data_IF_413793582251
#
_entry.id   IF_413793582251
#
_cell.length_a   1.000
_cell.length_b   1.000
_cell.length_c   1.000
_cell.angle_alpha   90.00
_cell.angle_beta   90.00
_cell.angle_gamma   90.00
#
_symmetry.space_group_name_H-M   'P 1'
#
loop_
_entity.id
_entity.type
_entity.pdbx_description
1 polymer ?
#
# COMPACT_ATOMS: atom_id res chain seq x y z
N UNK A 1 31.55 -43.26 17.98
CA UNK A 1 31.21 -42.29 17.64
C UNK A 1 32.53 -41.56 18.22
N UNK A 2 33.04 -41.03 16.86
CA UNK A 2 35.06 -40.17 17.00
C UNK A 2 35.13 -39.00 17.67
N UNK A 3 35.90 -38.74 18.53
CA UNK A 3 35.31 -37.40 19.28
C UNK A 3 34.35 -37.02 20.59
N UNK A 4 33.29 -38.28 20.87
CA UNK A 4 32.91 -38.35 21.97
C UNK A 4 33.35 -38.16 23.70
N UNK A 5 34.69 -38.09 23.47
CA UNK A 5 35.30 -37.80 24.57
C UNK A 5 36.47 -35.71 25.16
N UNK A 6 36.10 -35.42 23.89
CA UNK A 6 37.14 -34.15 23.95
C UNK A 6 36.70 -32.99 24.03
N UNK A 7 34.76 -33.26 24.41
CA UNK A 7 34.09 -32.44 24.16
C UNK A 7 33.46 -32.26 25.25
N UNK A 8 32.50 -31.35 26.10
CA UNK A 8 31.27 -31.15 26.46
C UNK A 8 29.95 -30.74 25.76
N UNK A 9 29.36 -32.42 26.28
CA UNK A 9 28.45 -32.48 25.50
C UNK A 9 26.70 -31.51 26.56
N UNK A 10 25.82 -30.51 26.01
CA UNK A 10 25.03 -30.13 26.64
C UNK A 10 23.60 -30.92 26.90
N UNK A 11 23.10 -31.89 25.22
CA UNK A 11 21.94 -32.18 25.48
C UNK A 11 22.28 -33.04 24.13
N UNK A 12 20.84 -33.93 23.62
CA UNK A 12 21.83 -34.58 22.31
C UNK A 12 19.98 -34.81 21.76
N UNK A 13 19.85 -34.67 20.54
CA UNK A 13 18.52 -34.28 19.45
C UNK A 13 18.66 -35.54 18.42
N UNK A 14 17.93 -36.37 18.75
CA UNK A 14 17.60 -37.63 17.32
C UNK A 14 16.87 -36.64 16.23
N UNK A 15 16.96 -37.74 14.66
CA UNK A 15 16.27 -37.15 13.69
C UNK A 15 17.35 -38.15 12.80
N UNK A 16 17.61 -37.78 11.42
CA UNK A 16 18.00 -38.02 10.10
C UNK A 16 19.68 -38.68 10.54
N UNK A 17 20.13 -37.84 11.16
CA UNK A 17 21.63 -37.65 11.77
C UNK A 17 21.42 -37.39 13.67
N UNK A 18 22.17 -37.91 14.21
CA UNK A 18 22.72 -38.09 15.52
C UNK A 18 23.15 -36.32 15.50
N UNK A 19 22.41 -35.62 16.19
CA UNK A 19 23.06 -34.14 16.40
C UNK A 19 23.06 -34.10 18.06
N UNK A 20 24.61 -33.78 18.70
CA UNK A 20 24.62 -33.23 20.15
C UNK A 20 25.22 -31.98 20.37
N UNK A 21 24.27 -30.86 21.24
CA UNK A 21 24.79 -29.60 21.31
C UNK A 21 25.73 -29.86 22.54
N UNK A 22 26.88 -28.83 21.89
CA UNK A 22 27.52 -27.97 22.93
C UNK A 22 27.80 -27.24 22.90
N UNK A 23 28.85 -26.57 24.18
CA UNK A 23 28.60 -24.72 24.46
C UNK A 23 29.10 -24.25 23.00
N UNK A 24 28.03 -23.50 22.46
CA UNK A 24 28.32 -22.27 21.02
C UNK A 24 28.60 -23.61 19.93
N UNK A 25 28.46 -24.94 19.44
CA UNK A 25 28.47 -25.73 18.32
C UNK A 25 27.92 -27.02 18.65
N UNK A 26 27.06 -27.35 17.66
CA UNK A 26 26.05 -28.98 17.02
C UNK A 26 27.00 -29.71 16.32
N UNK A 27 27.05 -30.94 16.89
CA UNK A 27 27.71 -32.03 16.20
C UNK A 27 26.67 -33.23 15.63
N UNK A 28 26.80 -33.47 14.47
CA UNK A 28 26.37 -33.84 13.87
C UNK A 28 27.01 -35.19 13.54
N UNK A 29 26.56 -36.73 13.57
CA UNK A 29 27.14 -37.92 13.24
C UNK A 29 26.01 -38.75 12.56
N UNK A 30 26.79 -39.66 11.83
CA UNK A 30 25.87 -40.41 10.98
C UNK A 30 25.94 -41.87 11.93
N UNK A 31 24.12 -42.30 11.65
CA UNK A 31 23.87 -43.52 12.45
C UNK A 31 24.75 -44.37 11.91
N UNK A 32 25.20 -44.85 10.86
CA UNK A 32 25.31 -46.39 10.20
C UNK A 32 27.26 -46.34 10.88
N UNK A 33 27.50 -45.55 10.22
CA UNK A 33 29.29 -45.09 10.62
C UNK A 33 29.61 -44.78 11.36
N UNK A 34 28.76 -43.49 12.52
CA UNK A 34 29.41 -42.96 13.78
C UNK A 34 31.00 -42.35 13.78
N UNK A 35 31.05 -41.74 12.32
CA UNK A 35 31.46 -40.71 11.93
C UNK A 35 31.02 -39.30 12.05
N UNK A 36 31.92 -38.45 11.82
CA UNK A 36 31.35 -36.58 11.51
C UNK A 36 30.50 -36.49 10.38
N UNK A 37 29.96 -35.97 10.45
CA UNK A 37 29.31 -35.38 9.27
C UNK A 37 29.52 -34.16 9.17
N UNK A 38 28.98 -33.20 10.10
CA UNK A 38 29.47 -31.52 10.13
C UNK A 38 29.36 -30.99 11.63
N UNK A 39 29.96 -30.47 11.99
CA UNK A 39 30.20 -29.29 13.02
C UNK A 39 29.53 -27.70 12.18
N UNK A 40 28.49 -27.67 13.28
CA UNK A 40 27.78 -25.75 13.13
C UNK A 40 28.43 -24.86 14.45
N UNK A 41 28.98 -24.05 14.13
CA UNK A 41 28.93 -23.52 15.36
C UNK A 41 28.05 -22.31 15.64
N UNK A 42 26.65 -23.02 16.31
CA UNK A 42 25.97 -22.17 16.55
C UNK A 42 25.18 -22.50 18.21
N UNK A 43 25.23 -21.68 19.25
CA UNK A 43 24.30 -22.03 20.10
C UNK A 43 22.43 -22.55 20.00
N UNK A 44 22.61 -23.41 19.91
CA UNK A 44 21.40 -24.32 19.73
C UNK A 44 20.33 -24.72 20.53
N UNK A 45 19.73 -24.47 21.01
CA UNK A 45 18.26 -24.70 22.43
C UNK A 45 17.83 -25.77 21.80
N UNK A 46 17.80 -26.06 20.44
CA UNK A 46 16.96 -27.64 19.85
C UNK A 46 17.23 -27.54 18.68
N UNK A 47 16.57 -28.62 18.15
CA UNK A 47 17.23 -29.47 16.31
C UNK A 47 15.99 -30.35 16.15
N UNK A 48 15.57 -29.90 15.64
CA UNK A 48 14.21 -30.26 14.47
C UNK A 48 14.58 -31.19 13.26
N UNK A 49 14.40 -32.19 13.32
CA UNK A 49 14.72 -32.80 11.78
C UNK A 49 13.33 -32.88 10.72
N UNK A 50 13.20 -32.68 9.86
CA UNK A 50 12.05 -33.01 9.03
C UNK A 50 11.89 -34.62 8.66
N UNK A 51 10.48 -34.88 8.13
CA UNK A 51 10.30 -36.26 8.11
C UNK A 51 10.97 -36.51 7.03
N UNK A 52 11.37 -36.18 6.20
CA UNK A 52 12.03 -36.61 4.88
C UNK A 52 13.74 -36.71 5.32
N UNK A 53 14.10 -35.96 6.10
CA UNK A 53 15.35 -35.61 6.64
C UNK A 53 16.86 -35.01 5.53
N UNK A 54 15.64 -34.43 4.84
CA UNK A 54 16.96 -33.51 3.90
C UNK A 54 16.83 -32.43 4.55
N UNK A 55 15.74 -31.91 5.51
CA UNK A 55 16.42 -30.12 6.35
C UNK A 55 15.82 -30.95 7.80
N UNK A 56 17.11 -30.06 7.89
CA UNK A 56 16.97 -29.03 9.44
C UNK A 56 17.00 -28.16 10.01
N UNK A 57 15.73 -27.79 11.13
CA UNK A 57 15.62 -26.27 11.81
C UNK A 57 16.24 -26.55 13.04
N UNK A 58 17.12 -25.59 13.55
CA UNK A 58 18.29 -25.26 14.46
C UNK A 58 17.48 -24.31 15.10
N UNK A 59 17.14 -24.21 16.47
CA UNK A 59 16.97 -23.24 16.94
C UNK A 59 17.54 -22.31 17.99
N UNK A 60 18.27 -21.39 17.59
CA UNK A 60 18.82 -20.54 19.06
C UNK A 60 17.65 -19.66 19.98
N UNK A 61 18.04 -18.81 20.72
CA UNK A 61 17.78 -17.91 21.75
C UNK A 61 16.80 -16.77 21.11
N UNK A 62 17.68 -16.23 20.63
CA UNK A 62 17.48 -15.23 19.58
C UNK A 62 17.17 -15.06 17.91
N UNK A 63 17.69 -16.33 17.26
CA UNK A 63 17.40 -16.93 15.91
C UNK A 63 16.95 -18.31 15.69
N UNK A 64 16.88 -18.36 14.43
CA UNK A 64 16.64 -19.76 13.88
C UNK A 64 17.37 -20.34 12.40
N UNK A 65 17.91 -21.56 12.42
CA UNK A 65 18.51 -21.81 10.68
C UNK A 65 17.57 -23.02 10.40
N UNK A 66 17.89 -22.67 8.96
CA UNK A 66 17.19 -23.98 8.25
C UNK A 66 18.25 -24.19 6.81
N UNK A 67 18.85 -25.77 7.48
CA UNK A 67 19.12 -26.06 6.62
C UNK A 67 19.77 -27.10 5.88
N UNK A 68 19.70 -27.53 4.60
CA UNK A 68 19.34 -28.46 3.70
C UNK A 68 20.85 -29.32 4.04
N UNK A 69 20.33 -31.00 4.03
CA UNK A 69 20.82 -31.62 4.29
C UNK A 69 21.26 -32.30 2.69
N UNK A 70 22.61 -32.71 2.27
CA UNK A 70 22.85 -33.54 1.67
C UNK A 70 23.27 -34.53 1.78
N UNK A 71 23.10 -35.82 1.55
CA UNK A 71 23.40 -36.86 1.58
C UNK A 71 24.27 -37.77 0.65
N UNK A 72 24.13 -37.19 -0.55
CA UNK A 72 24.95 -37.73 -1.59
C UNK A 72 26.11 -36.93 -1.67
N UNK A 73 26.04 -36.19 -1.15
CA UNK A 73 27.38 -35.06 -1.33
C UNK A 73 28.00 -35.52 -0.13
N UNK A 74 27.53 -35.94 1.05
CA UNK A 74 28.66 -36.57 2.04
C UNK A 74 28.40 -38.13 1.44
N UNK A 75 28.16 -38.79 1.22
CA UNK A 75 28.48 -40.08 0.82
C UNK A 75 29.81 -39.68 -0.54
N UNK A 76 29.77 -38.84 -1.81
CA UNK A 76 30.59 -38.89 -2.07
C UNK A 76 32.30 -38.32 -2.04
N UNK A 77 32.17 -37.56 -0.93
CA UNK A 77 33.26 -37.33 -0.18
C UNK A 77 33.64 -38.44 0.84
N UNK A 78 33.11 -39.14 1.37
CA UNK A 78 34.06 -40.34 1.83
C UNK A 78 34.02 -41.12 0.51
N UNK A 79 33.78 -42.01 -0.42
CA UNK A 79 34.28 -41.86 -1.68
C UNK A 79 35.41 -41.99 -2.05
N UNK A 80 35.62 -40.58 -2.25
CA UNK A 80 37.27 -39.83 -2.31
C UNK A 80 38.22 -39.91 -1.69
N UNK A 81 38.04 -40.72 -0.57
CA UNK A 81 38.75 -41.07 0.54
C UNK A 81 39.55 -39.77 1.73
N UNK A 82 38.81 -39.00 1.70
CA UNK A 82 39.19 -37.90 2.41
C UNK A 82 38.73 -38.25 3.91
N UNK A 83 40.05 -37.29 4.86
CA UNK A 83 40.54 -37.68 5.88
C UNK A 83 38.98 -36.89 6.47
N UNK A 84 38.40 -37.02 6.98
CA UNK A 84 36.91 -36.64 7.56
C UNK A 84 37.82 -35.60 9.41
N UNK A 85 37.86 -34.42 9.05
CA UNK A 85 38.70 -33.46 10.61
C UNK A 85 37.33 -33.42 11.63
N UNK A 86 37.67 -32.60 12.30
CA UNK A 86 36.95 -32.39 13.77
C UNK A 86 35.62 -31.63 12.89
N UNK A 87 35.82 -31.09 11.81
CA UNK A 87 34.48 -30.45 11.32
C UNK A 87 33.66 -30.96 10.23
N UNK A 88 33.72 -31.95 9.67
CA UNK A 88 33.45 -32.83 8.93
C UNK A 88 32.98 -31.83 7.46
N UNK A 89 32.36 -32.27 6.74
CA UNK A 89 32.12 -32.16 5.44
C UNK A 89 31.03 -31.42 5.36
N UNK A 90 31.94 -29.84 4.84
CA UNK A 90 31.16 -28.76 4.61
C UNK A 90 30.07 -29.06 3.37
N UNK A 91 30.43 -29.16 2.74
CA UNK A 91 28.93 -29.50 1.65
C UNK A 91 28.39 -30.11 1.73
N UNK A 92 27.80 -31.17 2.67
CA UNK A 92 27.09 -31.93 2.96
C UNK A 92 25.70 -30.95 3.69
N UNK A 93 25.99 -29.64 3.83
CA UNK A 93 24.61 -28.62 4.76
C UNK A 93 25.08 -27.88 3.95
N UNK A 94 23.82 -27.23 3.59
CA UNK A 94 23.44 -25.49 3.04
C UNK A 94 23.05 -25.06 3.48
N UNK A 95 23.10 -23.65 3.95
CA UNK A 95 22.04 -22.66 4.18
C UNK A 95 20.69 -22.09 3.73
N UNK A 96 19.39 -22.67 4.00
CA UNK A 96 18.81 -22.31 2.92
C UNK A 96 17.80 -20.72 3.79
N UNK A 97 17.69 -20.64 5.11
CA UNK A 97 17.76 -19.67 5.94
C UNK A 97 18.14 -19.38 7.44
N UNK A 98 18.77 -17.91 7.28
CA UNK A 98 18.94 -17.16 8.55
C UNK A 98 17.72 -16.35 9.16
N UNK A 99 16.99 -16.69 10.43
CA UNK A 99 16.35 -15.48 10.71
C UNK A 99 16.46 -15.40 12.09
N UNK A 100 17.07 -14.00 12.29
CA UNK A 100 16.87 -13.19 13.58
C UNK A 100 15.96 -13.09 14.27
N UNK A 101 15.10 -13.94 15.04
CA UNK A 101 13.95 -13.69 15.80
C UNK A 101 13.78 -14.31 16.84
N UNK A 102 13.00 -13.59 17.93
CA UNK A 102 13.30 -14.44 19.70
C UNK A 102 12.03 -15.57 19.70
N UNK A 103 13.30 -16.45 20.09
CA UNK A 103 12.63 -17.91 20.86
C UNK A 103 10.64 -17.98 20.26
N UNK A 104 10.60 -19.18 19.39
CA UNK A 104 9.91 -19.80 18.67
C UNK A 104 9.34 -20.85 19.48
N UNK A 105 8.23 -21.27 18.94
CA UNK A 105 7.96 -22.54 18.65
C UNK A 105 7.24 -22.65 17.41
N UNK A 106 8.40 -24.01 17.42
CA UNK A 106 8.47 -24.66 16.16
C UNK A 106 7.04 -25.94 16.05
N UNK A 107 6.10 -26.06 15.29
CA UNK A 107 5.88 -27.44 14.86
C UNK A 107 6.00 -27.97 13.45
N UNK A 108 6.12 -28.90 13.18
CA UNK A 108 5.94 -29.40 11.58
C UNK A 108 4.45 -30.54 11.79
N UNK A 109 4.28 -30.20 10.19
CA UNK A 109 3.56 -31.49 9.71
C UNK A 109 3.93 -32.19 8.02
N UNK A 110 2.80 -33.28 8.37
CA UNK A 110 3.74 -34.01 7.27
C UNK A 110 2.31 -34.59 6.51
N UNK A 111 2.36 -34.60 5.27
CA UNK A 111 1.44 -34.79 4.18
C UNK A 111 1.82 -36.41 3.65
N UNK A 112 1.54 -37.35 3.40
CA UNK A 112 2.22 -38.64 3.19
C UNK A 112 2.14 -38.98 1.75
N UNK A 113 2.22 -37.59 0.74
CA UNK A 113 2.23 -37.37 -0.54
C UNK A 113 3.57 -37.07 -0.75
N UNK A 114 4.43 -38.12 -1.80
CA UNK A 114 5.50 -37.81 -1.94
C UNK A 114 6.18 -36.65 -2.93
N UNK A 115 4.61 -35.67 -3.11
CA UNK A 115 5.07 -34.71 -4.22
C UNK A 115 5.13 -33.34 -3.11
N UNK A 116 5.14 -33.45 -1.63
CA UNK A 116 4.67 -32.33 -1.18
C UNK A 116 6.00 -32.06 -0.09
N UNK A 117 6.78 -30.74 -0.35
CA UNK A 117 7.50 -30.64 0.12
C UNK A 117 7.44 -30.30 1.92
N UNK A 118 8.50 -30.32 2.58
CA UNK A 118 8.99 -29.38 3.68
C UNK A 118 7.76 -28.17 4.29
N UNK A 119 6.85 -27.88 5.44
CA UNK A 119 6.38 -26.62 6.00
C UNK A 119 7.08 -26.65 7.53
N UNK A 120 7.20 -25.38 7.69
CA UNK A 120 7.65 -25.28 8.98
C UNK A 120 6.68 -24.23 9.54
N UNK A 121 5.79 -24.20 10.90
CA UNK A 121 5.15 -23.24 11.18
C UNK A 121 5.85 -22.39 12.21
N UNK A 122 5.84 -21.01 12.18
CA UNK A 122 5.77 -19.99 12.57
C UNK A 122 4.62 -19.63 13.40
N UNK A 123 4.91 -20.01 14.60
CA UNK A 123 3.96 -19.28 15.80
C UNK A 123 4.74 -18.36 16.62
N UNK A 124 4.17 -16.73 16.60
CA UNK A 124 4.73 -15.94 17.01
C UNK A 124 3.94 -15.60 18.19
N UNK A 125 4.85 -15.14 19.24
CA UNK A 125 4.18 -14.65 20.61
C UNK A 125 4.25 -13.26 20.55
N UNK A 126 3.41 -12.55 20.45
CA UNK A 126 4.08 -11.03 20.61
C UNK A 126 2.78 -10.10 20.87
N UNK A 127 2.42 -9.72 22.23
CA UNK A 127 1.66 -8.35 22.76
C UNK A 127 2.82 -7.10 21.73
N UNK A 128 1.45 -6.55 20.90
CA UNK A 128 1.22 -5.69 20.14
C UNK A 128 3.02 -5.13 19.27
N UNK A 129 2.87 -5.83 17.89
CA UNK A 129 3.37 -4.59 16.80
C UNK A 129 3.17 -5.81 15.52
N UNK A 130 3.06 -4.88 14.51
CA UNK A 130 2.75 -5.15 13.23
C UNK A 130 4.59 -5.53 12.45
N UNK A 131 5.14 -6.58 12.24
CA UNK A 131 6.29 -6.25 11.59
C UNK A 131 6.30 -7.79 10.75
N UNK A 132 6.28 -7.66 9.45
CA UNK A 132 6.37 -8.77 8.67
C UNK A 132 7.92 -9.16 7.86
N UNK A 133 9.09 -9.68 8.35
CA UNK A 133 10.33 -9.97 7.35
C UNK A 133 10.11 -11.86 7.38
N UNK A 134 10.12 -12.64 6.21
CA UNK A 134 11.28 -13.46 5.58
C UNK A 134 11.31 -14.56 6.13
N UNK A 135 11.87 -15.45 5.03
CA UNK A 135 12.13 -15.73 3.42
C UNK A 135 12.01 -17.40 3.37
N UNK A 136 11.93 -17.69 2.16
CA UNK A 136 12.13 -19.46 2.06
C UNK A 136 10.83 -19.99 2.17
N UNK A 137 9.58 -20.42 1.73
CA UNK A 137 8.45 -21.17 1.72
C UNK A 137 7.95 -21.31 2.78
N UNK A 138 8.43 -20.29 4.02
CA UNK A 138 7.54 -20.64 5.38
C UNK A 138 6.05 -19.43 5.15
N UNK A 139 4.88 -20.62 5.49
CA UNK A 139 3.81 -19.63 5.93
C UNK A 139 4.03 -19.12 7.00
N UNK A 140 3.56 -17.80 7.23
CA UNK A 140 3.27 -16.76 8.90
C UNK A 140 2.25 -17.06 9.05
N UNK A 141 2.00 -18.06 10.16
CA UNK A 141 0.43 -18.30 10.68
C UNK A 141 0.49 -17.05 12.04
N UNK A 142 0.16 -15.40 11.89
CA UNK A 142 0.13 -14.99 12.54
C UNK A 142 -1.43 -14.98 13.51
N UNK A 143 -0.89 -16.42 14.31
CA UNK A 143 -2.08 -16.42 15.83
C UNK A 143 -1.95 -15.28 16.17
N UNK A 144 -2.66 -14.75 16.97
CA UNK A 144 -2.21 -13.58 18.28
C UNK A 144 -3.14 -14.26 19.36
N UNK A 145 -1.90 -14.94 20.12
CA UNK A 145 -1.96 -16.00 21.25
C UNK A 145 -2.09 -15.50 22.67
N UNK A 146 -2.50 -14.73 23.10
CA UNK A 146 -2.22 -13.75 24.76
C UNK A 146 -1.98 -14.60 25.29
N UNK A 147 -1.61 -15.76 25.22
CA UNK A 147 -0.71 -16.81 26.31
C UNK A 147 0.21 -17.72 25.58
N UNK A 148 1.02 -18.41 26.36
CA UNK A 148 2.18 -19.27 26.11
C UNK A 148 1.42 -20.63 25.63
N UNK A 149 1.09 -21.00 24.41
CA UNK A 149 0.80 -22.52 24.49
C UNK A 149 2.02 -23.02 23.25
N UNK A 150 2.17 -24.63 24.11
CA UNK A 150 3.33 -25.36 22.92
C UNK A 150 2.49 -25.94 22.12
N UNK A 151 3.30 -25.95 20.96
CA UNK A 151 2.67 -26.97 19.78
C UNK A 151 2.35 -28.33 20.26
N UNK A 152 1.12 -28.84 19.88
CA UNK A 152 0.61 -30.21 20.09
C UNK A 152 0.80 -31.11 18.44
N UNK A 153 1.57 -31.00 17.41
CA UNK A 153 1.48 -31.67 16.29
C UNK A 153 0.20 -31.33 15.42
N UNK A 154 0.06 -31.57 14.07
CA UNK A 154 -0.53 -31.50 13.26
C UNK A 154 -1.39 -33.41 13.11
N UNK A 155 -3.00 -33.44 13.48
CA UNK A 155 -3.62 -34.48 12.96
C UNK A 155 -3.40 -34.89 11.36
N UNK A 156 -3.02 -36.09 11.06
CA UNK A 156 -2.84 -36.38 9.68
C UNK A 156 -4.57 -36.09 8.56
N UNK A 157 -5.39 -36.31 9.73
CA UNK A 157 -6.90 -36.61 8.89
C UNK A 157 -7.89 -35.13 9.13
N UNK A 158 -6.95 -34.31 9.53
CA UNK A 158 -7.90 -32.42 9.79
C UNK A 158 -6.64 -32.23 9.41
N UNK A 159 -7.13 -31.10 8.52
CA UNK A 159 -6.27 -29.83 8.34
C UNK A 159 -6.11 -28.87 9.45
N UNK A 160 -5.66 -29.16 10.90
CA UNK A 160 -5.67 -28.49 11.95
C UNK A 160 -4.78 -28.14 12.98
N UNK A 161 -4.06 -27.75 13.10
CA UNK A 161 -3.04 -27.35 13.98
C UNK A 161 -3.53 -26.98 15.35
N UNK A 162 -3.59 -28.28 16.78
CA UNK A 162 -3.36 -28.32 17.78
C UNK A 162 -2.06 -27.43 18.95
N UNK A 163 -2.33 -26.95 19.46
CA UNK A 163 -1.50 -26.18 20.78
C UNK A 163 -2.33 -26.48 22.07
N UNK A 164 -1.26 -26.90 22.27
CA UNK A 164 -1.25 -27.50 24.42
C UNK A 164 -1.07 -26.32 25.05
N UNK A 165 -1.16 -26.47 26.18
CA UNK A 165 -0.55 -25.43 27.07
C UNK A 165 -0.45 -26.64 28.69
N UNK A 166 0.53 -26.32 28.96
CA UNK A 166 1.06 -27.00 30.72
C UNK A 166 -0.39 -26.76 31.57
N UNK A 167 -0.85 -27.68 31.78
CA UNK A 167 -2.26 -27.78 32.20
C UNK A 167 -3.30 -28.34 31.18
N UNK A 168 -3.31 -28.60 30.14
CA UNK A 168 -4.29 -29.67 29.54
C UNK A 168 -5.04 -29.12 28.52
N UNK A 169 -5.16 -27.77 28.53
CA UNK A 169 -5.76 -27.32 27.58
C UNK A 169 -5.46 -27.45 26.04
N UNK A 170 -6.52 -27.36 25.17
CA UNK A 170 -6.30 -27.42 23.50
C UNK A 170 -6.74 -26.68 22.95
N UNK A 171 -5.93 -25.84 21.66
CA UNK A 171 -6.86 -25.12 21.12
C UNK A 171 -6.25 -25.73 19.76
N UNK A 172 -7.31 -25.82 19.12
CA UNK A 172 -7.42 -26.30 17.41
C UNK A 172 -7.84 -25.01 16.13
N UNK A 173 -6.52 -24.69 15.54
CA UNK A 173 -6.54 -24.15 14.83
C UNK A 173 -6.95 -24.33 13.02
N UNK A 174 -7.63 -24.07 12.10
CA UNK A 174 -7.95 -24.76 10.88
C UNK A 174 -7.35 -23.79 9.94
N UNK A 175 -6.32 -24.97 9.35
CA UNK A 175 -5.60 -24.53 8.18
C UNK A 175 -5.89 -24.73 6.99
N UNK A 176 -6.49 -24.56 5.88
CA UNK A 176 -6.33 -24.41 4.47
C UNK A 176 -5.54 -25.28 3.92
N UNK A 177 -5.28 -25.96 3.66
CA UNK A 177 -3.61 -26.82 3.19
C UNK A 177 -3.98 -26.41 1.90
N UNK A 178 -4.63 -26.42 1.08
CA UNK A 178 -4.78 -26.17 -0.12
C UNK A 178 -4.45 -24.61 -0.35
N UNK A 179 -4.80 -23.45 0.66
CA UNK A 179 -3.98 -22.08 0.55
C UNK A 179 -2.74 -22.23 0.68
N UNK A 180 -2.64 -23.21 1.42
CA UNK A 180 -0.84 -23.05 1.42
C UNK A 180 0.28 -23.88 0.71
N UNK A 181 -0.71 -24.84 -0.24
CA UNK A 181 0.11 -25.67 -1.06
C UNK A 181 -0.36 -24.69 -2.02
N UNK A 182 -1.06 -23.82 -3.00
CA UNK A 182 -0.85 -22.81 -3.32
C UNK A 182 0.44 -21.39 -3.32
N UNK A 183 0.25 -20.98 -2.05
CA UNK A 183 1.15 -19.99 -2.40
C UNK A 183 2.41 -20.72 -2.43
N UNK A 184 3.05 -21.87 -1.58
CA UNK A 184 4.38 -22.63 -1.83
C UNK A 184 4.65 -22.74 -3.16
N UNK A 185 3.51 -22.96 -4.25
CA UNK A 185 3.90 -23.50 -5.05
C UNK A 185 3.90 -22.11 -6.50
N UNK A 186 3.49 -20.80 -5.87
CA UNK A 186 3.91 -19.59 -6.17
C UNK A 186 5.32 -18.64 -5.92
N UNK A 187 5.31 -19.26 -4.84
CA UNK A 187 7.21 -19.13 -4.30
C UNK A 187 8.15 -20.02 -4.92
N UNK A 188 7.73 -20.91 -4.86
CA UNK A 188 8.56 -22.29 -5.91
C UNK A 188 8.70 -21.47 -7.47
N UNK A 189 7.79 -20.53 -7.86
CA UNK A 189 7.82 -20.54 -9.27
C UNK A 189 7.24 -21.59 -9.88
N UNK A 190 6.98 -22.53 -9.83
CA UNK A 190 5.98 -23.58 -10.45
C UNK A 190 4.42 -22.98 -11.10
N UNK A 191 4.90 -22.57 -12.06
CA UNK A 191 3.18 -22.20 -13.10
C UNK A 191 2.00 -23.39 -13.37
N UNK A 192 2.77 -24.59 -13.63
CA UNK A 192 1.96 -25.97 -13.86
C UNK A 192 1.29 -25.85 -12.63
N UNK A 193 1.45 -26.33 -11.36
CA UNK A 193 1.38 -26.57 -10.07
C UNK A 193 0.01 -25.75 -9.85
N UNK A 194 0.31 -24.30 -10.04
CA UNK A 194 0.06 -23.22 -9.75
C UNK A 194 -1.80 -23.15 -10.61
N UNK A 195 -1.81 -23.51 -11.78
CA UNK A 195 -3.25 -23.77 -12.53
C UNK A 195 -3.88 -24.95 -12.19
N UNK A 196 -3.04 -26.17 -12.01
CA UNK A 196 -4.03 -27.47 -11.41
C UNK A 196 -4.22 -27.30 -10.05
N UNK A 197 -4.08 -26.48 -9.14
CA UNK A 197 -4.52 -26.58 -7.97
C UNK A 197 -5.56 -25.32 -7.75
N UNK A 198 -4.99 -24.08 -8.87
CA UNK A 198 -6.00 -22.82 -8.90
C UNK A 198 -7.72 -23.39 -9.52
N UNK A 199 -7.83 -24.60 -10.00
CA UNK A 199 -9.55 -25.01 -10.21
C UNK A 199 -9.76 -25.82 -9.05
N UNK A 200 -9.50 -25.67 -7.80
CA UNK A 200 -10.24 -26.51 -6.92
C UNK A 200 -11.28 -25.73 -5.95
N UNK A 201 -12.58 -25.60 -6.09
CA UNK A 201 -14.06 -25.12 -5.86
C UNK A 201 -13.94 -24.73 -4.32
N UNK A 202 -12.51 -25.30 -3.38
CA UNK A 202 -12.57 -25.37 -2.05
C UNK A 202 -11.80 -24.02 -1.72
N UNK A 203 -11.51 -23.37 -2.55
CA UNK A 203 -10.21 -22.23 -1.95
C UNK A 203 -11.03 -21.05 -2.05
N UNK A 204 -12.72 -20.76 -2.41
CA UNK A 204 -13.49 -19.73 -2.58
C UNK A 204 -13.88 -18.94 -1.44
N UNK A 205 -13.68 -19.62 0.11
CA UNK A 205 -13.74 -18.86 1.69
C UNK A 205 -12.78 -17.74 1.61
N UNK A 206 -11.40 -18.51 0.93
CA UNK A 206 -10.30 -17.86 1.00
C UNK A 206 -9.20 -17.38 0.10
N UNK A 207 -10.36 -16.47 -1.30
CA UNK A 207 -9.30 -16.33 -1.85
C UNK A 207 -8.71 -14.80 -1.74
N UNK A 208 -9.87 -13.73 -1.34
CA UNK A 208 -9.28 -12.63 -0.09
C UNK A 208 -7.86 -12.86 0.06
N UNK A 209 -7.11 -13.76 1.17
CA UNK A 209 -6.18 -14.04 1.72
C UNK A 209 -5.10 -14.39 0.21
N UNK A 210 -5.88 -15.44 -0.63
CA UNK A 210 -4.62 -15.63 -1.84
C UNK A 210 -4.84 -14.04 -2.36
N UNK A 211 -5.31 -13.41 -2.70
CA UNK A 211 -5.60 -12.32 -3.84
C UNK A 211 -4.10 -11.21 -3.05
N UNK A 212 -4.98 -11.12 -1.39
CA UNK A 212 -3.87 -10.14 -0.92
C UNK A 212 -2.08 -10.96 -0.61
N UNK A 213 -2.03 -11.55 -0.57
CA UNK A 213 -0.70 -12.41 -1.00
C UNK A 213 0.19 -12.45 -1.77
N UNK A 214 -0.68 -12.74 -3.04
CA UNK A 214 -0.38 -11.83 -4.81
C UNK A 214 0.02 -10.34 -4.83
N UNK A 215 -0.78 -10.15 -4.00
CA UNK A 215 -1.05 -8.30 -4.10
C UNK A 215 0.43 -7.68 -3.50
N UNK A 216 1.11 -8.22 -2.94
CA UNK A 216 2.50 -8.20 -1.79
C UNK A 216 3.60 -7.21 -2.84
N UNK A 217 3.90 -6.45 -2.17
CA UNK A 217 5.03 -5.63 -3.09
C UNK A 217 6.27 -6.19 -3.29
N UNK A 218 6.42 -7.41 -2.88
CA UNK A 218 7.85 -7.95 -2.51
C UNK A 218 7.54 -9.56 -3.64
N UNK A 219 6.63 -9.42 -4.05
CA UNK A 219 6.48 -10.37 -5.59
C UNK A 219 5.97 -9.56 -6.91
N UNK A 220 7.48 -8.55 -7.16
CA UNK A 220 7.48 -7.90 -8.18
C UNK A 220 7.94 -8.59 -9.92
N UNK A 221 6.74 -9.21 -9.90
CA UNK A 221 6.33 -10.28 -11.19
C UNK A 221 4.91 -9.45 -11.23
N UNK A 222 5.04 -8.72 -12.64
CA UNK A 222 3.49 -8.20 -12.94
C UNK A 222 2.45 -8.89 -13.24
N UNK A 223 3.25 -10.43 -14.10
CA UNK A 223 2.16 -11.24 -13.70
C UNK A 223 1.02 -11.51 -12.66
N UNK A 224 1.95 -11.59 -11.51
CA UNK A 224 1.22 -11.91 -10.15
C UNK A 224 0.18 -10.77 -9.75
N UNK A 225 0.13 -9.49 -10.02
CA UNK A 225 -0.89 -8.81 -9.42
C UNK A 225 -1.85 -8.97 -10.64
N UNK A 226 -1.64 -9.22 -11.86
CA UNK A 226 -3.19 -9.15 -12.78
C UNK A 226 -3.87 -11.00 -11.93
N UNK A 227 -3.11 -11.57 -11.84
CA UNK A 227 -3.83 -13.20 -11.43
C UNK A 227 -4.23 -12.35 -9.92
N UNK A 228 -3.44 -11.58 -8.92
CA UNK A 228 -4.42 -11.00 -7.59
C UNK A 228 -5.41 -10.95 -8.38
N UNK A 229 -5.74 -9.21 -9.26
CA UNK A 229 -7.08 -8.68 -10.03
C UNK A 229 -8.21 -9.65 -10.14
N UNK A 230 -7.42 -10.79 -11.08
CA UNK A 230 -8.83 -12.04 -11.07
C UNK A 230 -9.31 -12.54 -10.07
N UNK A 231 -8.25 -12.71 -9.29
CA UNK A 231 -8.90 -13.64 -7.72
C UNK A 231 -9.44 -12.85 -6.55
N UNK A 232 -9.23 -11.62 -6.63
CA UNK A 232 -9.90 -10.49 -5.32
C UNK A 232 -11.36 -10.47 -5.67
N UNK A 233 -11.70 -10.63 -4.81
CA UNK A 233 -13.75 -10.91 -4.97
C UNK A 233 -14.26 -9.07 -3.66
N UNK A 234 -12.94 -8.89 -3.20
CA UNK A 234 -13.07 -7.45 -2.48
C UNK A 234 -12.84 -6.31 -2.84
N UNK A 235 -13.71 -5.34 -3.07
CA UNK A 235 -13.91 -4.43 -4.31
C UNK A 235 -12.64 -3.11 -3.75
N UNK A 236 -12.40 -2.75 -2.53
CA UNK A 236 -10.95 -1.87 -2.26
C UNK A 236 -10.03 -2.32 -2.53
N UNK A 237 -9.89 -3.69 -1.87
CA UNK A 237 -8.17 -4.63 -2.60
C UNK A 237 -8.29 -4.52 -4.05
N UNK A 238 -9.76 -4.32 -4.85
CA UNK A 238 -9.43 -4.12 -6.38
C UNK A 238 -9.16 -3.09 -7.03
N UNK A 239 -9.26 -2.28 -6.45
CA UNK A 239 -8.94 -0.69 -6.67
C UNK A 239 -7.50 -0.51 -6.74
N UNK A 240 -7.08 -0.69 -5.45
CA UNK A 240 -5.76 -1.03 -5.06
C UNK A 240 -4.88 -1.37 -5.89
N UNK A 241 -5.05 -2.54 -5.91
CA UNK A 241 -4.44 -3.53 -7.66
C UNK A 241 -4.61 -2.75 -9.06
N UNK A 242 -5.91 -2.25 -9.57
CA UNK A 242 -5.83 -1.69 -10.62
C UNK A 242 -5.31 -0.22 -10.49
N UNK A 243 -4.74 0.38 -9.73
CA UNK A 243 -4.09 1.55 -9.59
C UNK A 243 -2.67 1.07 -9.51
N UNK A 244 -2.13 -0.18 -8.78
CA UNK A 244 -0.93 -0.65 -8.44
C UNK A 244 -0.66 -0.91 -10.64
N UNK A 245 -1.36 -1.60 -11.26
CA UNK A 245 -1.42 -1.88 -12.72
C UNK A 245 -1.85 -1.12 -13.85
N UNK A 246 -2.39 0.12 -13.31
CA UNK A 246 -2.41 1.14 -14.13
C UNK A 246 -3.83 1.16 -14.90
N UNK A 247 -4.48 0.04 -14.64
CA UNK A 247 -5.79 -0.06 -15.22
C UNK A 247 -6.84 0.85 -14.52
N UNK A 248 -6.85 2.14 -15.28
CA UNK A 248 -7.57 3.18 -14.54
C UNK A 248 -9.31 2.75 -15.10
N UNK A 249 -9.46 1.96 -16.19
CA UNK A 249 -10.38 1.73 -16.37
C UNK A 249 -11.65 0.75 -15.42
N UNK A 250 -11.17 -0.06 -15.07
CA UNK A 250 -11.59 -0.85 -14.19
C UNK A 250 -11.51 -0.15 -12.25
N UNK A 251 -10.70 0.84 -12.19
CA UNK A 251 -10.63 1.59 -10.55
C UNK A 251 -11.70 2.64 -11.04
N UNK A 252 -11.94 2.99 -12.51
CA UNK A 252 -13.03 4.07 -12.54
C UNK A 252 -14.90 3.43 -12.52
N UNK A 253 -14.66 2.34 -12.93
CA UNK A 253 -15.96 1.14 -12.50
C UNK A 253 -16.46 1.05 -11.31
N UNK A 254 -15.14 0.09 -10.58
CA UNK A 254 -15.15 0.74 -8.86
C UNK A 254 -15.26 1.44 -7.90
N UNK A 255 -15.08 2.49 -8.45
CA UNK A 255 -15.17 3.64 -7.96
C UNK A 255 -16.47 4.38 -8.33
N UNK A 256 -17.31 4.25 -9.39
CA UNK A 256 -18.80 4.49 -9.67
C UNK A 256 -19.05 3.65 -8.76
N UNK A 257 -19.07 2.09 -8.46
CA UNK A 257 -19.91 1.54 -7.48
C UNK A 257 -20.25 1.67 -5.96
N UNK A 258 -18.95 2.52 -5.68
CA UNK A 258 -19.28 2.87 -4.24
C UNK A 258 -19.84 4.23 -4.07
N UNK A 259 -20.68 4.49 -2.64
CA UNK A 259 -21.20 5.27 -2.09
C UNK A 259 -20.25 6.59 -2.13
N UNK A 260 -20.70 7.97 -2.59
CA UNK A 260 -20.06 9.14 -2.64
C UNK A 260 -19.15 9.47 -1.53
N UNK A 261 -20.16 9.20 -0.44
CA UNK A 261 -18.79 9.68 0.56
C UNK A 261 -17.32 9.34 1.16
N UNK A 262 -17.37 7.46 0.45
CA UNK A 262 -16.33 6.98 0.26
C UNK A 262 -15.51 6.66 -0.86
N UNK A 263 -16.35 7.45 -1.78
CA UNK A 263 -15.62 7.61 -2.97
C UNK A 263 -14.61 8.84 -3.52
N UNK A 264 -14.84 10.05 -2.67
CA UNK A 264 -14.31 10.72 -2.91
C UNK A 264 -12.92 10.98 -2.57
N UNK A 265 -11.86 9.99 -1.61
CA UNK A 265 -10.88 9.85 -1.57
C UNK A 265 -10.16 8.87 -2.43
N UNK A 266 -11.11 7.57 -2.81
CA UNK A 266 -10.34 7.09 -4.39
C UNK A 266 -10.86 7.00 -5.36
N UNK A 267 -11.27 8.78 -6.00
CA UNK A 267 -11.53 8.98 -6.48
C UNK A 267 -10.37 10.50 -6.72
N UNK A 268 -9.86 10.82 -5.92
CA UNK A 268 -8.29 11.36 -5.41
C UNK A 268 -7.32 10.85 -6.05
N UNK A 269 -7.30 9.54 -5.33
CA UNK A 269 -5.82 8.49 -5.72
C UNK A 269 -6.00 8.20 -7.18
N UNK A 270 -7.17 7.55 -7.48
CA UNK A 270 -7.52 7.76 -9.27
C UNK A 270 -6.96 9.09 -9.97
N UNK A 271 -7.58 9.89 -9.52
CA UNK A 271 -6.95 11.38 -10.21
C UNK A 271 -5.12 11.15 -10.40
N UNK A 272 -4.72 11.87 -8.73
CA UNK A 272 -3.80 11.72 -9.09
C UNK A 272 -2.21 10.50 -9.74
N UNK A 273 -3.09 9.21 -10.13
CA UNK A 273 -2.13 8.49 -10.72
C UNK A 273 -2.67 8.22 -12.17
N UNK A 274 -3.67 8.77 -12.60
CA UNK A 274 -4.49 9.34 -13.93
C UNK A 274 -3.04 10.65 -14.81
N UNK A 275 -2.91 11.83 -13.57
CA UNK A 275 -2.35 12.88 -13.80
C UNK A 275 -0.82 11.97 -13.99
N UNK A 276 -0.39 11.57 -13.38
CA UNK A 276 0.72 10.40 -13.80
C UNK A 276 1.00 9.74 -14.69
N UNK A 277 -0.20 9.82 -15.48
CA UNK A 277 0.04 9.10 -17.29
C UNK A 277 -0.50 9.61 -17.90
N UNK A 278 -1.17 11.14 -17.63
CA UNK A 278 -1.54 12.23 -18.68
C UNK A 278 -2.86 12.11 -19.27
N UNK A 279 -4.01 10.54 -18.13
CA UNK A 279 -5.40 10.66 -18.49
C UNK A 279 -6.14 11.45 -17.36
N UNK A 280 -5.99 12.73 -16.62
CA UNK A 280 -6.38 13.20 -15.51
C UNK A 280 -7.98 13.08 -15.60
N UNK A 281 -8.61 12.57 -14.63
CA UNK A 281 -10.45 12.23 -15.10
C UNK A 281 -11.26 13.52 -13.74
N UNK A 282 -11.98 14.58 -14.75
CA UNK A 282 -12.88 15.22 -14.61
C UNK A 282 -14.09 15.07 -13.24
N UNK A 283 -13.67 13.98 -12.79
CA UNK A 283 -14.59 13.53 -11.61
C UNK A 283 -13.97 13.72 -9.89
N UNK A 284 -12.74 13.86 -10.01
CA UNK A 284 -12.10 13.97 -8.78
C UNK A 284 -12.49 15.05 -8.09
N UNK A 285 -12.79 15.45 -6.78
CA UNK A 285 -13.95 16.53 -6.40
C UNK A 285 -12.38 17.70 -6.33
N UNK A 286 -11.08 17.19 -6.31
CA UNK A 286 -10.77 18.39 -6.51
C UNK A 286 -10.23 19.28 -7.47
N UNK A 287 -11.34 20.71 -7.18
CA UNK A 287 -11.20 21.78 -7.99
C UNK A 287 -10.15 22.15 -8.22
N UNK A 288 -8.95 22.25 -7.57
CA UNK A 288 -7.50 23.12 -7.49
C UNK A 288 -7.04 22.50 -9.00
N UNK A 289 -6.93 20.79 -8.55
CA UNK A 289 -6.20 20.06 -9.59
C UNK A 289 -6.86 19.77 -11.34
N UNK A 290 -8.35 20.02 -11.14
CA UNK A 290 -8.91 20.54 -12.13
C UNK A 290 -9.18 21.65 -12.92
N UNK A 291 -9.04 22.73 -12.21
CA UNK A 291 -8.76 23.99 -12.62
C UNK A 291 -7.39 24.26 -13.69
N UNK A 292 -6.41 23.90 -12.93
CA UNK A 292 -4.99 23.48 -13.96
C UNK A 292 -5.16 22.63 -14.91
N UNK A 293 -5.92 21.85 -14.47
CA UNK A 293 -6.21 20.63 -16.00
C UNK A 293 -6.60 21.79 -17.25
N UNK A 294 -7.44 22.27 -16.79
CA UNK A 294 -8.49 22.17 -17.47
C UNK A 294 -8.09 24.35 -17.79
N UNK A 295 -6.68 24.74 -17.80
CA UNK A 295 -5.88 25.46 -17.83
C UNK A 295 -5.19 25.08 -19.01
N UNK A 296 -5.11 23.81 -18.63
CA UNK A 296 -3.42 23.74 -19.51
C UNK A 296 -3.92 23.07 -21.37
N UNK A 297 -5.17 22.23 -20.87
CA UNK A 297 -6.47 22.33 -22.31
C UNK A 297 -6.71 23.18 -22.39
N UNK A 298 -6.79 24.31 -22.30
CA UNK A 298 -7.42 25.80 -22.91
C UNK A 298 -8.94 25.71 -22.74
N UNK A 299 -9.83 24.25 -22.01
CA UNK A 299 -11.60 24.21 -21.98
C UNK A 299 -11.60 25.54 -21.07
N UNK A 300 -12.66 25.73 -22.18
CA UNK A 300 -13.55 27.44 -21.28
C UNK A 300 -14.35 27.13 -21.20
N UNK A 301 -15.53 26.14 -21.29
CA UNK A 301 -16.78 25.18 -20.99
C UNK A 301 -16.21 24.61 -19.12
N UNK A 302 -15.44 23.40 -19.61
CA UNK A 302 -15.38 23.08 -18.32
C UNK A 302 -15.00 24.43 -17.17
N UNK A 303 -13.57 25.75 -17.28
CA UNK A 303 -13.94 26.19 -16.50
C UNK A 303 -14.67 26.88 -16.23
N UNK A 304 -15.74 27.19 -16.70
CA UNK A 304 -17.21 27.70 -16.32
C UNK A 304 -18.36 27.33 -15.38
N UNK A 305 -18.04 25.60 -15.87
CA UNK A 305 -18.73 25.02 -15.22
C UNK A 305 -17.74 24.86 -13.68
N UNK A 306 -16.71 25.31 -13.91
CA UNK A 306 -16.04 24.80 -12.19
C UNK A 306 -16.08 26.34 -11.57
N UNK A 307 -15.82 27.18 -12.37
CA UNK A 307 -16.60 28.82 -11.49
C UNK A 307 -17.98 28.46 -10.81
N UNK A 308 -18.83 28.29 -11.85
CA UNK A 308 -20.22 28.32 -10.75
C UNK A 308 -20.00 26.64 -9.93
N UNK A 309 -19.29 25.68 -9.68
CA UNK A 309 -19.37 24.85 -8.81
C UNK A 309 -18.84 25.71 -7.49
N UNK A 310 -17.97 26.26 -7.44
CA UNK A 310 -17.13 26.94 -6.62
C UNK A 310 -17.88 28.07 -6.34
N UNK A 311 -18.44 28.91 -6.99
CA UNK A 311 -19.73 29.71 -6.68
C UNK A 311 -20.65 29.32 -5.86
N UNK A 312 -21.56 28.18 -5.94
CA UNK A 312 -22.56 27.67 -5.20
C UNK A 312 -22.38 26.89 -3.84
N UNK A 313 -20.76 26.99 -3.80
CA UNK A 313 -20.65 26.12 -2.10
C UNK A 313 -21.14 26.53 -1.12
N UNK A 314 -21.41 25.96 -0.45
CA UNK A 314 -22.10 26.98 0.94
C UNK A 314 -21.30 27.59 1.61
N UNK A 315 -20.62 29.10 2.11
CA UNK A 315 -20.43 30.30 2.42
C UNK A 315 -19.16 29.77 3.51
N UNK A 316 -19.76 28.80 4.24
CA UNK A 316 -18.46 28.22 5.29
C UNK A 316 -17.48 27.30 4.91
N UNK A 317 -17.90 26.53 3.47
CA UNK A 317 -17.26 25.61 3.01
C UNK A 317 -16.27 26.65 1.77
N UNK A 318 -16.46 27.60 1.27
CA UNK A 318 -15.79 28.24 0.55
C UNK A 318 -14.74 29.33 1.42
N UNK A 319 -15.14 29.75 2.73
CA UNK A 319 -13.87 30.33 3.33
C UNK A 319 -12.58 29.40 3.72
N UNK A 320 -13.43 27.83 4.45
CA UNK A 320 -12.27 26.93 4.83
C UNK A 320 -11.32 26.07 3.47
N UNK A 321 -11.88 25.95 2.39
CA UNK A 321 -11.43 25.48 1.08
C UNK A 321 -11.01 26.86 0.35
N UNK A 322 -10.68 28.28 0.06
CA UNK A 322 -10.52 29.39 -0.64
C UNK A 322 -11.10 29.12 -1.81
N UNK A 323 -12.31 28.61 -1.93
CA UNK A 323 -13.18 28.40 -3.21
C UNK A 323 -13.10 29.55 -3.64
N UNK A 324 -13.32 30.93 -3.11
CA UNK A 324 -13.84 32.30 -3.65
C UNK A 324 -12.51 32.52 -4.54
N UNK A 325 -11.01 32.20 -4.11
CA UNK A 325 -9.57 32.50 -4.89
C UNK A 325 -10.08 31.93 -6.11
N UNK A 326 -10.31 30.47 -5.95
CA UNK A 326 -10.73 29.09 -7.18
C UNK A 326 -11.29 30.06 -8.55
N UNK A 327 -12.69 30.65 -8.02
CA UNK A 327 -13.73 31.11 -8.69
C UNK A 327 -12.98 32.32 -8.96
N UNK A 328 -12.72 33.17 -8.72
CA UNK A 328 -11.92 34.50 -9.64
C UNK A 328 -11.04 34.36 -10.08
N UNK A 329 -10.05 33.12 -9.65
CA UNK A 329 -9.14 33.09 -10.87
C UNK A 329 -9.60 32.24 -12.27
N UNK A 330 -10.07 31.61 -12.01
CA UNK A 330 -11.56 30.54 -13.09
C UNK A 330 -12.27 32.01 -13.65
N UNK A 331 -12.60 32.73 -13.62
CA UNK A 331 -13.44 33.59 -14.17
C UNK A 331 -12.58 34.59 -14.48
N UNK A 332 -11.57 35.38 -14.09
CA UNK A 332 -10.74 35.81 -14.85
C UNK A 332 -10.23 35.43 -16.24
N UNK A 333 -9.63 34.37 -15.73
CA UNK A 333 -9.00 33.92 -17.12
C UNK A 333 -9.88 33.62 -18.12
N UNK A 334 -11.16 33.20 -18.10
CA UNK A 334 -12.34 32.96 -19.08
C UNK A 334 -12.48 34.56 -19.71
N UNK A 335 -12.16 35.57 -18.73
CA UNK A 335 -12.20 36.88 -19.47
C UNK A 335 -13.45 37.55 -19.26
N UNK A 336 -13.75 36.81 -18.26
CA UNK A 336 -15.37 37.36 -17.40
C UNK A 336 -15.33 38.62 -16.21
N UNK A 337 -14.77 39.19 -16.67
CA UNK A 337 -14.47 40.47 -15.55
C UNK A 337 -15.71 41.20 -14.58
N UNK A 338 -17.18 40.85 -15.20
CA UNK A 338 -18.09 41.44 -15.14
C UNK A 338 -18.72 40.62 -13.57
N UNK A 339 -18.62 39.14 -13.82
CA UNK A 339 -18.70 37.92 -12.79
C UNK A 339 -17.44 38.14 -11.63
N UNK A 340 -16.54 38.19 -11.77
CA UNK A 340 -15.89 38.79 -11.17
C UNK A 340 -15.65 40.14 -10.22
N UNK A 341 -16.10 40.94 -10.64
CA UNK A 341 -16.81 42.61 -10.01
C UNK A 341 -17.76 41.79 -8.75
N UNK A 342 -18.86 41.19 -9.40
CA UNK A 342 -19.90 40.46 -8.87
C UNK A 342 -19.25 39.56 -7.42
N UNK A 343 -18.61 38.68 -7.66
CA UNK A 343 -18.07 38.21 -6.73
C UNK A 343 -17.57 38.94 -5.46
N UNK A 344 -16.83 40.02 -5.88
CA UNK A 344 -15.80 40.71 -4.90
C UNK A 344 -17.01 41.64 -4.24
N UNK A 345 -18.12 41.95 -4.66
CA UNK A 345 -19.21 42.74 -4.10
C UNK A 345 -20.06 41.96 -2.84
N UNK A 346 -20.05 40.62 -3.71
CA UNK A 346 -20.75 39.77 -2.30
C UNK A 346 -19.91 39.32 -1.42
N UNK A 347 -18.56 38.91 -1.33
CA UNK A 347 -17.96 38.98 -0.32
C UNK A 347 -17.09 39.85 0.57
N UNK A 348 -17.91 40.92 0.19
CA UNK A 348 -17.60 42.63 1.38
C UNK A 348 -15.79 43.44 1.01
N UNK A 349 -16.20 42.45 -0.22
CA UNK A 349 -14.55 43.79 -0.53
C UNK A 349 -14.84 44.11 -1.85
N UNK A 350 -15.57 45.36 -1.46
CA UNK A 350 -15.91 46.72 -2.38
C UNK A 350 -15.04 47.59 -2.88
N UNK A 351 -14.24 47.70 -1.91
CA UNK A 351 -12.95 48.37 -2.36
C UNK A 351 -12.19 48.24 -3.47
N UNK A 352 -11.80 47.20 -3.61
CA UNK A 352 -11.08 45.92 -4.36
C UNK A 352 -11.91 45.57 -5.76
N UNK A 353 -13.17 45.48 -5.71
CA UNK A 353 -14.33 45.50 -6.23
C UNK A 353 -13.82 46.65 -7.77
N UNK A 354 -14.43 48.02 -6.85
CA UNK A 354 -13.88 49.32 -8.13
C UNK A 354 -12.33 49.06 -8.08
N UNK A 355 -11.58 49.19 -7.42
CA UNK A 355 -10.20 48.87 -8.53
C UNK A 355 -10.00 47.83 -9.45
N UNK A 356 -10.73 46.88 -9.11
CA UNK A 356 -10.75 46.20 -10.49
C UNK A 356 -11.61 46.19 -11.62
N UNK A 357 -12.54 46.70 -11.49
CA UNK A 357 -13.73 47.44 -12.81
C UNK A 357 -12.70 48.58 -12.67
N UNK A 358 -12.28 49.41 -12.07
CA UNK A 358 -11.46 50.88 -12.85
C UNK A 358 -10.83 50.17 -14.30
N UNK A 359 -10.44 49.11 -14.28
CA UNK A 359 -9.28 48.35 -14.47
C UNK A 359 -9.45 47.33 -15.52
N UNK A 360 -10.21 47.09 -15.48
CA UNK A 360 -10.84 45.08 -16.41
C UNK A 360 -12.37 46.16 -17.07
N UNK A 361 -13.46 46.02 -16.18
CA UNK A 361 -14.76 46.52 -16.90
C UNK A 361 -15.05 47.89 -16.22
N UNK A 362 -14.99 48.98 -16.44
CA UNK A 362 -15.17 50.25 -16.41
C UNK A 362 -16.51 50.74 -16.12
N UNK A 363 -17.78 49.73 -16.59
CA UNK A 363 -19.15 49.82 -17.05
C UNK A 363 -19.38 49.63 -15.46
N UNK A 364 -18.63 48.63 -14.59
CA UNK A 364 -19.15 48.03 -12.99
C UNK A 364 -18.71 48.57 -12.21
N UNK A 365 -17.84 49.77 -12.49
CA UNK A 365 -17.31 50.86 -11.41
C UNK A 365 -18.49 51.49 -10.54
N UNK A 366 -19.75 52.36 -11.46
CA UNK A 366 -20.57 52.62 -10.46
C UNK A 366 -21.32 51.66 -9.59
N UNK A 367 -21.77 50.71 -10.27
CA UNK A 367 -22.15 49.52 -8.88
C UNK A 367 -21.21 49.21 -7.85
N UNK A 368 -19.88 48.37 -8.30
CA UNK A 368 -19.19 48.62 -7.20
C UNK A 368 -18.83 49.92 -5.80
N UNK A 369 -18.54 51.03 -6.48
CA UNK A 369 -18.50 52.17 -6.12
C UNK A 369 -19.69 52.72 -5.20
N UNK A 370 -21.00 51.99 -5.48
CA UNK A 370 -22.40 52.29 -4.97
C UNK A 370 -22.28 51.07 -3.40
N UNK A 371 -21.91 49.91 -4.03
CA UNK A 371 -21.75 49.14 -2.65
C UNK A 371 -20.32 49.69 -1.68
N UNK A 372 -19.68 49.88 -1.64
CA UNK A 372 -18.43 50.25 -1.05
C UNK A 372 -19.12 51.31 -0.46
N UNK A 373 -19.47 52.82 -1.13
CA UNK A 373 -20.32 53.61 -0.02
C UNK A 373 -21.63 53.15 0.98
N UNK A 374 -21.86 51.98 0.66
CA UNK A 374 -23.29 51.64 1.53
C UNK A 374 -22.79 50.71 2.67
N UNK A 375 -21.86 49.99 2.21
CA UNK A 375 -20.47 49.07 3.53
C UNK A 375 -20.11 50.59 4.31
N UNK A 376 -19.52 51.39 3.52
CA UNK A 376 -19.15 52.46 4.53
C UNK A 376 -20.05 53.31 5.53
N UNK A 377 -21.03 53.26 5.21
CA UNK A 377 -22.33 54.06 5.75
C UNK A 377 -22.81 53.16 7.10
N UNK A 378 -22.87 51.91 6.36
CA UNK A 378 -23.48 50.95 7.42
C UNK A 378 -22.22 50.43 8.36
N UNK A 379 -20.84 51.06 8.10
CA UNK A 379 -20.03 50.99 9.50
C UNK A 379 -19.80 52.29 9.93
N UNK A 380 -20.97 53.07 9.95
CA UNK A 380 -20.67 54.58 10.92
C UNK A 380 -19.94 55.25 10.18
N UNK A 381 -19.38 54.85 8.65
CA UNK A 381 -18.19 55.84 8.28
C UNK A 381 -18.58 57.02 7.29
N UNK A 382 -19.33 57.51 7.32
CA UNK A 382 -20.35 58.75 6.37
C UNK A 382 -19.63 59.19 5.84
N UNK A 383 -18.51 60.24 6.61
CA UNK A 383 -17.48 61.20 6.17
C UNK A 383 -16.35 60.30 4.64
N UNK A 384 -16.18 59.50 4.96
CA UNK A 384 -15.59 58.62 4.28
C UNK A 384 -16.13 57.85 3.37
N UNK A 385 -17.35 57.63 3.14
CA UNK A 385 -18.24 57.08 1.95
C UNK A 385 -18.41 58.37 1.33
N UNK A 386 -18.55 59.25 1.50
CA UNK A 386 -18.91 61.10 0.84
C UNK A 386 -17.54 61.32 -0.08
N UNK A 387 -16.52 61.34 0.39
CA UNK A 387 -14.95 61.09 -0.21
C UNK A 387 -14.56 60.63 -0.74
N UNK A 388 -15.36 58.74 -1.27
CA UNK A 388 -15.32 58.01 -2.39
C UNK A 388 -15.60 58.42 -3.86
N UNK A 389 -14.86 59.13 -4.79
CA UNK A 389 -15.74 60.08 -5.91
C UNK A 389 -16.57 58.47 -6.69
N UNK A 390 -17.94 59.02 -7.18
CA UNK A 390 -18.57 58.37 -8.24
C UNK A 390 -18.21 58.77 -9.40
N UNK A 391 -18.21 57.81 -10.31
CA UNK A 391 -17.81 58.26 -11.90
C UNK A 391 -19.05 59.21 -12.42
N UNK A 392 -20.49 58.86 -11.90
CA UNK A 392 -21.46 59.57 -12.79
C UNK A 392 -22.09 60.70 -11.90
N UNK A 393 -21.30 61.04 -10.57
CA UNK A 393 -21.46 62.25 -9.77
C UNK A 393 -20.77 63.19 -9.76
N UNK A 394 -19.18 62.82 -10.30
CA UNK A 394 -18.21 63.72 -10.39
C UNK A 394 -17.42 63.10 -11.43
N UNK A 395 -17.82 63.77 -12.46
CA UNK A 395 -17.67 63.41 -13.82
C UNK A 395 -16.05 64.21 -14.06
N UNK A 396 -16.02 65.36 -13.42
CA UNK A 396 -14.96 66.08 -13.32
C UNK A 396 -13.83 65.25 -12.83
N UNK A 397 -13.74 64.67 -12.20
CA UNK A 397 -12.39 63.55 -11.65
C UNK A 397 -12.13 62.60 -12.36
N UNK A 398 -12.43 62.32 -13.06
CA UNK A 398 -12.32 61.16 -14.16
C UNK A 398 -12.22 61.59 -15.31
N UNK A 399 -11.31 62.74 -15.32
CA UNK A 399 -10.29 62.90 -16.79
C UNK A 399 -9.48 62.39 -17.33
N UNK A 400 -9.10 61.19 -16.48
CA UNK A 400 -8.52 59.86 -17.14
C UNK A 400 -8.88 59.07 -18.24
N UNK A 401 -9.14 59.40 -20.01
CA UNK A 401 -9.33 58.54 -20.59
C UNK A 401 -11.00 57.70 -20.64
N UNK A 402 -11.79 58.29 -19.43
CA UNK A 402 -12.86 57.42 -18.84
C UNK A 402 -13.47 56.87 -20.06
N UNK A 403 -14.15 57.59 -21.03
CA UNK A 403 -14.87 57.71 -21.92
C UNK A 403 -14.15 56.79 -22.96
N UNK A 404 -12.82 56.90 -23.47
CA UNK A 404 -12.33 55.72 -23.96
C UNK A 404 -12.01 54.66 -23.52
N UNK A 405 -11.82 54.04 -22.41
CA UNK A 405 -12.04 53.16 -21.52
C UNK A 405 -13.20 52.11 -21.51
N UNK A 406 -14.37 53.23 -21.43
CA UNK A 406 -16.01 53.17 -21.78
C UNK A 406 -15.92 52.27 -23.45
N UNK A 407 -15.33 52.95 -24.30
CA UNK A 407 -15.39 52.37 -25.59
C UNK A 407 -14.69 51.34 -25.77
N UNK A 408 -13.35 51.51 -25.16
CA UNK A 408 -12.50 50.10 -25.36
C UNK A 408 -13.26 48.96 -24.63
N UNK A 409 -14.01 49.21 -23.59
CA UNK A 409 -14.77 47.72 -23.03
C UNK A 409 -15.32 47.25 -23.95
N UNK A 410 -16.52 48.19 -24.97
CA UNK A 410 -17.75 47.79 -25.43
C UNK A 410 -17.28 47.16 -26.95
N UNK A 411 -15.84 47.89 -27.93
CA UNK A 411 -15.27 47.26 -28.36
C UNK A 411 -14.78 45.65 -28.32
N UNK A 412 -14.26 45.47 -27.08
CA UNK A 412 -13.70 44.24 -26.72
C UNK A 412 -14.84 43.16 -26.79
N UNK A 413 -15.58 43.48 -26.28
CA UNK A 413 -16.98 42.46 -26.29
C UNK A 413 -17.52 41.68 -27.35
N UNK A 414 -16.79 42.68 -28.48
CA UNK A 414 -17.06 42.18 -29.90
C UNK A 414 -15.88 41.82 -30.82
N UNK A 415 -14.55 41.49 -29.72
CA UNK A 415 -13.74 41.23 -30.48
C UNK A 415 -13.59 39.66 -30.11
N UNK A 416 -13.77 38.86 -30.43
CA UNK A 416 -13.30 37.14 -30.26
C UNK A 416 -12.00 37.23 -29.92
N UNK A 417 -11.43 37.15 -28.62
CA UNK A 417 -10.21 37.20 -28.16
C UNK A 417 -9.65 35.47 -28.78
N UNK A 418 -9.48 35.20 -29.72
CA UNK A 418 -8.30 34.25 -30.59
C UNK A 418 -8.81 32.98 -30.46
N UNK A 419 -9.14 32.18 -31.22
CA UNK A 419 -9.88 30.66 -31.77
C UNK A 419 -8.55 30.58 -32.25
N UNK A 420 -7.69 30.00 -30.38
CA UNK A 420 -6.37 29.12 -31.03
C UNK A 420 -6.56 27.53 -31.59
N UNK A 421 -6.88 27.85 -32.74
CA UNK A 421 -6.64 26.78 -33.68
C UNK A 421 -4.91 26.40 -33.59
#
# INVERSE_FOLDING_TARGET
>A
MKGVGSWSMDGINGGTLLGARGSGFIMFWDWESGEIVRRIDVEAQNIYWSGTGSLVAITAADSFYILRFDRDAYNAKIEEGAEISDEGVEEAFEVVADVQEGSLLISYSQSTDSKMGWRLFHLHNIFQATVPTLWAASHILSVHLTRLYTSLATYPPTPRVYLGRQGCQHLGYSLSLSVVEYQTAVLRGDMAGRRTKFCQHSLRSSWNKVARFLGRPRHTRIDLKELALKVTTDPDHKFDLSLQLDDLDTAVEIARSIPELEAEAKWKSLGDRALTHGKASRKANDLSALMLLLLAIGDRDGLKALSSKAGKAKPSYQAEKGLNNLAFASMFQLGDAKSCVDLLVKTQRAPEAALFARTYAPSQVPKAVDAWQADLKAKNRPKIAASVAHPSANADLFEEGWADALAKESGSQNAVLVDAT
#
